data_IF_638123572264
#
_entry.id   IF_638123572264
#
_cell.length_a   1.000
_cell.length_b   1.000
_cell.length_c   1.000
_cell.angle_alpha   90.00
_cell.angle_beta   90.00
_cell.angle_gamma   90.00
#
_symmetry.space_group_name_H-M   'P 1'
#
loop_
_entity.id
_entity.type
_entity.pdbx_description
1 polymer ?
#
# COMPACT_ATOMS: atom_id res chain seq x y z
N UNK A 1 -21.15 13.37 11.63
CA UNK A 1 -20.37 12.10 12.18
C UNK A 1 -20.21 11.42 11.17
N UNK A 2 -19.15 11.56 9.57
CA UNK A 2 -19.05 10.44 8.74
C UNK A 2 -18.43 9.28 9.18
N UNK A 3 -19.24 8.22 8.82
CA UNK A 3 -18.11 6.96 9.52
C UNK A 3 -17.77 6.98 8.22
N UNK A 4 -16.26 6.23 8.52
CA UNK A 4 -15.19 6.10 7.34
C UNK A 4 -15.92 5.32 6.60
N UNK A 5 -15.83 5.26 5.43
CA UNK A 5 -16.16 4.09 4.15
C UNK A 5 -15.77 3.05 4.40
N UNK A 6 -16.52 2.03 5.08
CA UNK A 6 -16.34 0.67 5.26
C UNK A 6 -15.54 -0.62 4.33
N UNK A 7 -15.26 0.25 3.04
CA UNK A 7 -14.88 -0.03 1.83
C UNK A 7 -13.14 -0.61 2.16
N UNK A 8 -13.01 -1.88 2.14
CA UNK A 8 -11.53 -2.33 1.92
C UNK A 8 -11.05 -1.65 0.92
N UNK A 9 -9.63 -1.12 0.61
CA UNK A 9 -8.73 -0.87 0.30
C UNK A 9 -7.20 -1.61 -0.29
N UNK A 10 -6.16 -1.58 -1.05
CA UNK A 10 -5.53 -1.61 -1.31
C UNK A 10 -4.46 -0.50 -0.52
N UNK A 11 -3.42 -0.88 0.22
CA UNK A 11 -2.43 -0.40 0.65
C UNK A 11 -0.53 -0.20 0.01
N UNK A 12 -0.51 0.90 -0.88
CA UNK A 12 0.76 0.56 -1.61
C UNK A 12 1.75 1.54 -0.73
N UNK A 13 2.48 0.47 -0.10
CA UNK A 13 3.43 0.79 0.43
C UNK A 13 4.71 1.10 0.04
N UNK A 14 5.66 1.43 -0.41
CA UNK A 14 6.66 1.76 -1.38
C UNK A 14 7.93 2.69 -0.82
N UNK A 15 8.92 2.68 -0.78
CA UNK A 15 10.08 3.16 -0.60
C UNK A 15 11.40 3.53 -2.05
N UNK A 16 10.87 4.70 -2.04
CA UNK A 16 11.62 5.49 -2.81
C UNK A 16 13.14 5.73 -3.11
N UNK A 17 14.21 5.19 -1.69
CA UNK A 17 15.22 5.07 -1.91
C UNK A 17 15.85 4.12 -2.70
N UNK A 18 15.13 2.76 -1.89
CA UNK A 18 15.15 1.46 -3.16
C UNK A 18 14.29 1.27 -4.17
N UNK A 19 13.58 2.49 -4.89
CA UNK A 19 12.55 2.21 -5.51
C UNK A 19 11.79 0.74 -5.90
N UNK A 20 11.81 0.93 -4.82
CA UNK A 20 10.73 -0.76 -4.07
C UNK A 20 9.32 -0.72 -3.79
N UNK A 21 8.18 -1.60 -4.12
CA UNK A 21 6.79 -0.87 -3.61
C UNK A 21 6.49 -2.83 -3.39
N UNK A 22 5.64 -2.57 -2.44
CA UNK A 22 4.46 -3.31 -1.40
C UNK A 22 3.20 -3.16 -1.76
N UNK A 23 2.51 -4.65 -2.14
CA UNK A 23 0.85 -4.03 -1.63
C UNK A 23 0.37 -4.88 -0.48
N UNK A 24 -0.21 -4.14 0.27
CA UNK A 24 -1.00 -4.25 1.59
C UNK A 24 -2.26 -4.54 1.57
N UNK A 25 -2.76 -5.12 2.48
CA UNK A 25 -4.49 -5.12 2.26
C UNK A 25 -5.04 -6.61 2.06
N UNK A 26 -6.67 -6.39 1.37
CA UNK A 26 -7.08 -5.59 1.51
C UNK A 26 -7.46 -5.48 3.05
N UNK A 27 -7.64 -4.13 3.86
CA UNK A 27 -7.42 -3.36 4.89
C UNK A 27 -8.26 -2.38 4.98
N UNK A 28 -9.22 -2.62 6.37
CA UNK A 28 -10.14 -0.79 6.95
C UNK A 28 -9.40 0.21 7.25
N UNK A 29 -8.55 0.18 7.57
CA UNK A 29 -7.36 0.87 8.52
C UNK A 29 -6.35 0.72 8.42
N UNK A 30 -5.46 2.32 8.12
CA UNK A 30 -3.97 2.06 7.59
C UNK A 30 -3.66 2.67 8.73
N UNK A 31 -4.01 3.17 10.09
CA UNK A 31 -3.12 3.63 11.22
C UNK A 31 -2.01 2.72 11.64
N UNK A 32 -1.73 1.75 11.73
CA UNK A 32 -1.19 0.29 11.90
C UNK A 32 0.14 0.71 10.77
N UNK A 33 0.08 0.95 9.58
CA UNK A 33 0.83 1.02 8.88
C UNK A 33 1.38 2.33 8.87
N UNK A 34 1.01 3.31 9.26
CA UNK A 34 1.30 4.96 9.63
C UNK A 34 2.48 4.87 10.99
N UNK A 35 1.65 4.14 11.81
CA UNK A 35 2.51 3.87 12.78
C UNK A 35 4.01 2.95 12.73
N UNK A 36 3.71 2.05 11.90
CA UNK A 36 4.95 1.42 11.07
C UNK A 36 6.23 1.61 10.54
N UNK A 37 5.55 2.52 9.56
CA UNK A 37 6.41 3.33 8.79
C UNK A 37 7.29 4.92 9.97
N UNK A 38 6.51 5.18 10.34
CA UNK A 38 7.08 6.59 11.41
C UNK A 38 8.07 5.61 12.80
N UNK A 39 7.67 4.39 12.85
CA UNK A 39 8.73 3.65 13.64
C UNK A 39 9.81 3.12 13.41
N UNK A 40 9.79 2.31 12.03
CA UNK A 40 10.68 2.03 11.05
C UNK A 40 11.60 3.39 10.69
N UNK A 41 11.59 4.60 11.19
CA UNK A 41 12.29 5.80 10.73
C UNK A 41 13.04 5.67 9.56
N UNK A 42 11.82 5.12 8.67
CA UNK A 42 11.86 5.65 6.60
C UNK A 42 11.65 6.39 6.31
N UNK A 43 12.36 7.26 6.87
CA UNK A 43 11.84 9.20 6.08
C UNK A 43 11.29 8.88 4.74
N UNK A 44 11.41 7.66 3.98
CA UNK A 44 11.41 7.78 2.85
C UNK A 44 10.40 6.73 1.94
N UNK A 45 9.63 6.15 3.23
CA UNK A 45 8.56 5.15 2.73
C UNK A 45 7.39 5.98 3.02
N UNK A 46 6.85 5.60 1.83
CA UNK A 46 5.09 6.75 1.97
C UNK A 46 4.01 5.42 1.53
N UNK A 47 2.89 5.90 2.04
CA UNK A 47 1.92 5.10 1.63
C UNK A 47 0.74 6.03 0.49
N UNK A 48 0.90 5.20 -0.47
CA UNK A 48 -0.16 5.05 -1.44
C UNK A 48 -1.87 4.30 -1.49
N UNK A 49 -2.64 4.92 -1.34
CA UNK A 49 -3.83 4.25 -1.24
C UNK A 49 -4.92 3.98 -2.81
N UNK A 50 -5.22 2.63 -2.38
CA UNK A 50 -6.16 2.66 -3.82
C UNK A 50 -7.38 1.85 -3.37
N UNK A 51 -8.98 2.27 -3.78
CA UNK A 51 -9.60 1.81 -3.21
C UNK A 51 -10.05 0.48 -3.79
N UNK A 52 -10.91 -0.63 -3.41
CA UNK A 52 -11.13 -1.53 -3.95
C UNK A 52 -12.37 -1.43 -4.03
N UNK A 53 -12.98 -1.02 -5.54
CA UNK A 53 -14.69 -0.79 -5.77
C UNK A 53 -15.03 -1.91 -6.45
N UNK A 54 -15.94 -2.38 -5.84
CA UNK A 54 -16.59 -3.66 -6.40
C UNK A 54 -15.64 -4.89 -7.91
N UNK A 55 -15.16 -5.62 -7.15
CA UNK A 55 -14.07 -6.54 -8.02
C UNK A 55 -13.53 -7.76 -7.39
N UNK A 56 -13.35 -7.91 -5.85
CA UNK A 56 -12.45 -8.61 -5.73
C UNK A 56 -10.85 -8.39 -5.34
N UNK A 57 -10.36 -8.38 -4.37
CA UNK A 57 -8.99 -7.95 -3.81
C UNK A 57 -8.04 -8.23 -4.53
N UNK A 58 -8.36 -9.81 -5.26
CA UNK A 58 -6.89 -10.43 -6.00
C UNK A 58 -6.84 -10.29 -7.73
N UNK A 59 -7.99 -9.27 -7.95
CA UNK A 59 -7.73 -8.92 -9.55
C UNK A 59 -7.19 -7.62 -9.28
N UNK A 60 -7.54 -6.26 -8.23
CA UNK A 60 -7.22 -5.31 -8.00
C UNK A 60 -5.89 -5.33 -7.42
N UNK A 61 -5.11 -6.42 -6.72
CA UNK A 61 -3.46 -5.97 -6.24
C UNK A 61 -2.93 -6.67 -7.83
N UNK A 62 -3.67 -6.87 -8.68
CA UNK A 62 -2.66 -7.26 -10.00
C UNK A 62 -2.89 -5.85 -11.20
N UNK A 63 -3.76 -5.27 -10.71
CA UNK A 63 -4.17 -3.94 -11.53
C UNK A 63 -2.98 -2.75 -10.92
N UNK A 64 -3.67 -2.62 -9.49
CA UNK A 64 -2.82 -1.49 -8.56
C UNK A 64 -1.30 -1.90 -8.55
N UNK A 65 -0.45 -2.74 -8.67
CA UNK A 65 0.93 -3.23 -8.87
C UNK A 65 1.48 -2.84 -10.12
N UNK A 66 0.41 -3.06 -11.43
CA UNK A 66 0.91 -3.30 -12.46
C UNK A 66 0.75 -1.51 -13.00
N UNK A 67 -0.60 -0.69 -12.66
CA UNK A 67 -0.37 0.87 -12.48
C UNK A 67 0.68 1.46 -11.50
N UNK A 68 1.12 1.13 -10.47
CA UNK A 68 2.13 1.22 -9.81
C UNK A 68 3.36 1.25 -10.71
N UNK A 69 3.96 0.25 -10.76
CA UNK A 69 5.00 -0.02 -11.81
C UNK A 69 5.10 0.87 -13.09
N UNK A 70 3.82 0.48 -13.55
CA UNK A 70 3.95 1.65 -15.10
C UNK A 70 4.29 3.16 -14.64
N UNK A 71 3.62 3.65 -13.62
CA UNK A 71 3.38 5.40 -13.42
C UNK A 71 5.26 5.72 -12.65
N UNK A 72 6.41 4.51 -12.15
CA UNK A 72 6.97 4.82 -10.79
C UNK A 72 8.42 4.18 -11.58
N UNK A 73 8.13 3.31 -12.14
CA UNK A 73 9.21 2.28 -12.66
C UNK A 73 10.34 1.62 -11.30
N UNK A 74 8.72 1.29 -10.22
CA UNK A 74 9.20 1.06 -8.73
C UNK A 74 9.31 -0.74 -8.84
N UNK A 75 10.02 -1.38 -8.25
CA UNK A 75 10.25 -2.64 -8.30
C UNK A 75 9.28 -3.18 -6.96
N UNK A 76 7.90 -4.10 -7.32
CA UNK A 76 7.42 -4.89 -7.02
C UNK A 76 8.37 -6.11 -5.66
N UNK A 77 8.47 -6.37 -4.34
CA UNK A 77 8.79 -6.62 -3.26
C UNK A 77 7.25 -7.15 -2.71
N UNK A 78 8.08 -8.21 -1.63
CA UNK A 78 6.92 -8.88 -0.95
C UNK A 78 6.65 -8.32 -0.02
N UNK A 79 5.05 -9.06 0.77
CA UNK A 79 4.30 -7.91 1.51
C UNK A 79 5.16 -8.01 2.38
N UNK A 80 5.13 -7.15 3.43
CA UNK A 80 5.82 -6.69 4.63
C UNK A 80 7.10 -6.10 4.42
N UNK A 81 7.89 -6.30 3.18
CA UNK A 81 9.44 -6.00 3.32
C UNK A 81 9.79 -4.72 2.93
N UNK A 82 9.03 -3.89 3.15
CA UNK A 82 9.44 -2.37 3.57
C UNK A 82 9.45 -2.05 5.32
N UNK A 83 7.66 -2.58 5.73
CA UNK A 83 7.37 -2.46 6.74
C UNK A 83 6.89 -3.29 7.26
N UNK A 84 7.08 -3.79 8.57
CA UNK A 84 6.54 -4.72 9.57
C UNK A 84 5.73 -4.43 10.33
N UNK A 85 4.25 -5.16 10.63
CA UNK A 85 3.15 -4.70 11.15
C UNK A 85 2.63 -6.14 11.58
#
# INVERSE_FOLDING_TARGET
>A
MIEPPETPFLLIVFDAAQATFSLEGPVTDDRAWRAAIAAAGVERASLGYQACLNGGARMWRRTAAQEFRERTGFRRVARGSIVHI
#
